data_IF_383124660886
#
_entry.id   IF_383124660886
#
_cell.length_a   1.000
_cell.length_b   1.000
_cell.length_c   1.000
_cell.angle_alpha   90.00
_cell.angle_beta   90.00
_cell.angle_gamma   90.00
#
_symmetry.space_group_name_H-M   'P 1'
#
loop_
_entity.id
_entity.type
_entity.pdbx_description
1 polymer ?
#
# COMPACT_ATOMS: atom_id res chain seq x y z
N UNK A 1 -2.39 20.62 7.02
CA UNK A 1 -0.74 20.64 6.73
C UNK A 1 -0.84 19.71 5.98
N UNK A 2 0.07 20.09 4.73
CA UNK A 2 0.52 19.26 4.08
C UNK A 2 1.56 17.87 4.22
N UNK A 3 0.93 16.27 3.57
CA UNK A 3 2.04 15.30 4.66
C UNK A 3 3.21 15.84 3.21
N UNK A 4 4.51 15.63 4.44
CA UNK A 4 5.85 15.82 3.57
C UNK A 4 5.68 14.15 2.47
N UNK A 5 6.70 14.58 1.49
CA UNK A 5 6.86 13.69 0.32
C UNK A 5 7.45 12.67 1.03
N UNK A 6 7.50 11.79 0.19
CA UNK A 6 7.69 10.43 0.46
C UNK A 6 9.27 10.53 0.19
N UNK A 7 9.99 9.90 1.31
CA UNK A 7 11.63 10.30 1.05
C UNK A 7 12.03 8.98 0.13
N UNK A 8 11.19 7.45 0.17
CA UNK A 8 11.36 6.88 -0.50
C UNK A 8 10.03 6.05 -0.90
N UNK A 9 9.97 5.76 -2.06
CA UNK A 9 8.44 4.61 -2.52
C UNK A 9 8.92 3.23 -3.86
N UNK A 10 8.46 2.42 -3.16
CA UNK A 10 8.37 0.84 -3.79
C UNK A 10 7.26 0.49 -3.81
N UNK A 11 6.99 0.12 -5.59
CA UNK A 11 6.10 -0.55 -6.16
C UNK A 11 6.56 -1.98 -6.43
N UNK A 12 6.14 -2.99 -5.53
CA UNK A 12 6.44 -4.45 -5.59
C UNK A 12 5.25 -5.19 -5.95
N UNK A 13 5.24 -6.32 -6.84
CA UNK A 13 4.74 -7.56 -7.40
C UNK A 13 4.90 -8.19 -6.21
N UNK A 14 3.39 -8.43 -6.14
CA UNK A 14 3.32 -9.78 -4.67
C UNK A 14 4.05 -11.08 -5.08
N UNK A 15 3.87 -11.16 -6.47
CA UNK A 15 4.78 -12.68 -6.96
C UNK A 15 5.78 -12.89 -6.60
N UNK A 16 7.07 -11.76 -6.63
CA UNK A 16 8.40 -11.55 -6.26
C UNK A 16 8.25 -11.48 -4.92
N UNK A 17 7.24 -11.95 -3.71
CA UNK A 17 7.76 -11.94 -2.58
C UNK A 17 6.84 -12.95 -2.10
N UNK A 18 6.84 -14.27 -2.49
CA UNK A 18 6.06 -15.64 -2.44
C UNK A 18 6.32 -15.94 -1.08
N UNK A 19 7.50 -15.62 -0.60
CA UNK A 19 8.36 -16.57 0.57
C UNK A 19 7.06 -15.43 1.94
N UNK A 20 6.99 -14.42 1.50
CA UNK A 20 6.43 -13.17 2.90
C UNK A 20 4.67 -14.72 2.93
N UNK A 21 4.34 -15.16 1.79
CA UNK A 21 3.22 -15.57 1.61
C UNK A 21 3.12 -17.11 2.42
N UNK A 22 4.44 -17.96 2.75
CA UNK A 22 4.65 -19.07 2.87
C UNK A 22 3.17 -19.58 3.96
N UNK A 23 2.81 -20.68 3.74
CA UNK A 23 1.50 -21.22 4.28
C UNK A 23 0.04 -20.36 4.24
N UNK A 24 0.00 -19.57 2.78
CA UNK A 24 -1.04 -19.12 2.61
C UNK A 24 -1.55 -19.79 1.48
N UNK A 25 -2.74 -19.90 0.71
CA UNK A 25 -3.79 -20.21 0.38
C UNK A 25 -3.39 -19.93 -1.26
N UNK A 26 -3.19 -20.93 -2.44
CA UNK A 26 -2.96 -20.16 -3.81
C UNK A 26 -3.71 -19.58 -4.00
N UNK A 27 -3.90 -18.27 -4.99
CA UNK A 27 -5.10 -17.58 -5.80
C UNK A 27 -5.50 -16.19 -4.82
N UNK A 28 -5.12 -16.40 -3.61
CA UNK A 28 -6.06 -15.51 -2.68
C UNK A 28 -4.85 -14.15 -2.17
N UNK A 29 -3.59 -14.11 -2.82
CA UNK A 29 -2.89 -12.96 -3.14
C UNK A 29 -3.35 -12.02 -3.61
N UNK A 30 -2.83 -10.52 -3.43
CA UNK A 30 -3.22 -9.31 -4.38
C UNK A 30 -1.80 -9.25 -5.35
N UNK A 31 -2.24 -7.97 -6.16
CA UNK A 31 -1.31 -8.18 -7.48
C UNK A 31 -0.10 -7.60 -6.83
N UNK A 32 -0.18 -6.29 -6.38
CA UNK A 32 0.77 -5.11 -5.96
C UNK A 32 0.77 -4.66 -4.27
N UNK A 33 2.29 -4.31 -3.82
CA UNK A 33 2.10 -3.57 -2.95
C UNK A 33 3.28 -2.66 -3.17
N UNK A 34 2.48 -1.32 -2.51
CA UNK A 34 3.17 -0.20 -2.72
C UNK A 34 3.58 -0.34 -0.92
N UNK A 35 4.96 0.48 -1.30
CA UNK A 35 5.22 1.19 0.38
C UNK A 35 6.06 2.60 0.36
N UNK A 36 5.84 3.18 0.84
CA UNK A 36 6.32 4.73 1.24
C UNK A 36 6.92 5.33 2.13
N UNK A 37 8.32 5.20 1.91
CA UNK A 37 8.36 5.75 3.49
C UNK A 37 8.21 7.50 3.81
N UNK A 38 8.05 7.78 4.79
CA UNK A 38 7.60 9.46 4.78
C UNK A 38 8.97 9.81 6.18
N UNK A 39 10.10 10.80 5.93
CA UNK A 39 10.75 10.98 7.31
C UNK A 39 9.95 11.92 7.75
N UNK A 40 10.32 12.18 8.98
CA UNK A 40 9.51 13.14 9.89
C UNK A 40 10.22 13.67 10.78
N UNK A 41 10.28 15.20 10.84
CA UNK A 41 11.30 16.08 11.82
C UNK A 41 10.89 16.02 12.81
N UNK A 42 9.77 15.37 13.52
CA UNK A 42 9.79 14.82 15.11
C UNK A 42 8.56 13.55 15.23
N UNK A 43 9.20 12.65 15.95
CA UNK A 43 8.63 10.99 15.69
C UNK A 43 8.91 10.25 14.99
N UNK A 44 8.47 8.83 15.50
CA UNK A 44 8.48 7.72 14.53
C UNK A 44 8.21 8.26 13.06
N UNK A 45 9.14 7.46 11.88
CA UNK A 45 9.14 7.29 10.85
C UNK A 45 7.60 6.78 10.30
N UNK A 46 6.85 7.20 9.60
CA UNK A 46 5.46 6.88 8.80
C UNK A 46 5.83 6.07 7.12
N UNK A 47 5.67 4.57 7.30
CA UNK A 47 4.83 4.34 6.58
C UNK A 47 3.66 4.05 6.21
N UNK A 48 3.42 3.86 4.67
CA UNK A 48 2.46 4.35 3.93
C UNK A 48 2.19 3.03 3.09
N UNK A 49 1.46 2.09 3.51
CA UNK A 49 1.47 0.88 2.98
C UNK A 49 0.06 0.45 2.25
N UNK A 50 0.00 0.05 0.65
CA UNK A 50 -0.91 0.26 -0.15
C UNK A 50 -1.04 -1.15 -0.42
N UNK A 51 -2.33 -1.98 -0.51
CA UNK A 51 -2.09 -3.23 -0.77
C UNK A 51 -3.02 -3.25 -2.34
N UNK A 52 -3.02 -3.35 -3.35
CA UNK A 52 -3.14 -3.23 -4.73
C UNK A 52 -3.73 -5.05 -5.68
N UNK A 53 -5.03 -4.54 -6.15
CA UNK A 53 -5.14 -5.44 -6.78
C UNK A 53 -6.40 -5.05 -8.17
N UNK A 54 -5.48 -5.51 -9.38
CA UNK A 54 -5.58 -5.06 -10.54
C UNK A 54 -6.73 -5.94 -11.21
N UNK A 55 -7.29 -5.86 -12.09
CA UNK A 55 -8.36 -6.66 -12.98
C UNK A 55 -8.29 -6.42 -14.60
N UNK A 56 -8.31 -6.86 -15.15
CA UNK A 56 -8.56 -6.75 -16.73
C UNK A 56 -9.67 -7.68 -17.49
N UNK A 57 -10.88 -7.31 -17.51
CA UNK A 57 -11.62 -8.01 -17.93
C UNK A 57 -13.18 -7.18 -18.47
N UNK A 58 -13.62 -8.17 -19.13
CA UNK A 58 -15.59 -7.55 -18.98
C UNK A 58 -15.97 -7.49 -17.62
N UNK A 59 -16.56 -6.84 -17.56
CA UNK A 59 -17.92 -6.20 -16.69
C UNK A 59 -18.27 -7.49 -16.08
N UNK A 60 -17.69 -7.88 -15.12
CA UNK A 60 -18.72 -9.23 -14.06
C UNK A 60 -18.02 -8.91 -12.30
N UNK A 61 -19.47 -8.25 -11.84
CA UNK A 61 -19.42 -8.59 -10.31
C UNK A 61 -18.89 -9.12 -9.58
N UNK A 62 -18.71 -11.09 -10.42
CA UNK A 62 -17.36 -11.51 -9.50
C UNK A 62 -16.13 -11.23 -9.21
N UNK A 63 -15.99 -10.42 -10.32
CA UNK A 63 -14.43 -10.08 -10.76
C UNK A 63 -13.91 -8.69 -9.28
N UNK A 64 -14.72 -8.19 -9.37
CA UNK A 64 -14.98 -6.85 -7.86
C UNK A 64 -14.78 -7.79 -6.50
N UNK A 65 -15.92 -8.80 -6.53
CA UNK A 65 -16.17 -9.65 -5.00
C UNK A 65 -14.76 -9.88 -4.87
N UNK A 66 -14.35 -11.27 -5.72
CA UNK A 66 -13.18 -12.12 -5.68
C UNK A 66 -11.55 -10.60 -5.35
N UNK A 67 -11.50 -9.66 -6.07
CA UNK A 67 -10.65 -9.05 -6.31
C UNK A 67 -10.59 -8.01 -4.64
N UNK A 68 -11.82 -7.93 -4.00
CA UNK A 68 -11.92 -7.26 -2.71
C UNK A 68 -11.71 -8.53 -1.68
N UNK A 69 -11.79 -9.79 -1.85
CA UNK A 69 -11.15 -10.66 -1.08
C UNK A 69 -9.98 -10.88 -1.23
N UNK A 70 -9.10 -10.53 -2.03
CA UNK A 70 -7.33 -10.66 -2.16
C UNK A 70 -7.15 -9.77 -1.26
N UNK A 71 -7.65 -8.52 -1.63
CA UNK A 71 -6.92 -7.02 -0.80
C UNK A 71 -7.11 -7.23 0.64
N UNK A 72 -8.29 -7.64 0.77
CA UNK A 72 -8.47 -8.27 2.73
C UNK A 72 -8.12 -9.01 2.94
N UNK A 73 -7.49 -10.22 2.40
CA UNK A 73 -6.72 -10.64 2.75
C UNK A 73 -4.88 -10.79 2.84
N UNK A 74 -4.54 -9.62 2.07
CA UNK A 74 -3.33 -9.05 1.75
C UNK A 74 -3.30 -8.48 2.87
N UNK A 75 -4.27 -7.38 3.59
CA UNK A 75 -4.58 -6.86 4.70
C UNK A 75 -3.91 -7.23 5.40
N UNK A 76 -5.31 -8.15 5.64
CA UNK A 76 -4.88 -9.00 7.22
C UNK A 76 -3.37 -9.57 7.32
N UNK A 77 -2.74 -10.28 6.24
CA UNK A 77 -1.32 -10.90 6.21
C UNK A 77 -0.50 -10.36 6.17
N UNK A 78 -0.43 -8.85 5.80
CA UNK A 78 0.64 -7.91 5.65
C UNK A 78 0.59 -7.09 6.84
N UNK A 79 -0.48 -6.81 7.65
CA UNK A 79 -0.71 -6.03 9.01
C UNK A 79 -0.39 -6.68 10.23
N UNK A 80 -0.33 -8.16 10.24
CA UNK A 80 -0.25 -8.79 11.49
C UNK A 80 1.50 -9.17 11.39
N UNK A 81 2.31 -9.05 10.17
CA UNK A 81 3.63 -9.50 9.91
C UNK A 81 4.48 -8.08 10.33
N UNK A 82 4.06 -6.92 9.52
CA UNK A 82 4.82 -5.80 9.65
C UNK A 82 4.08 -5.03 10.84
N UNK A 83 3.29 -5.28 11.92
CA UNK A 83 3.19 -4.96 13.37
C UNK A 83 4.26 -4.35 13.77
N UNK A 84 4.11 -2.64 14.34
CA UNK A 84 5.21 -2.47 14.85
C UNK A 84 6.12 -2.91 16.52
N UNK A 85 7.20 -2.25 16.76
CA UNK A 85 7.05 -2.86 18.02
C UNK A 85 6.04 -1.73 18.95
N UNK A 86 5.78 -2.71 19.84
CA UNK A 86 4.91 -1.73 21.26
C UNK A 86 6.08 -1.06 22.53
N UNK A 87 5.89 -0.15 23.06
CA UNK A 87 6.76 -0.27 24.60
C UNK A 87 6.49 -1.06 25.42
N UNK A 88 5.24 -1.88 25.23
CA UNK A 88 4.65 -2.49 26.44
C UNK A 88 5.25 -4.04 25.75
N UNK A 89 4.98 -4.07 24.74
CA UNK A 89 5.22 -6.10 24.11
C UNK A 89 6.36 -6.86 24.66
N UNK A 90 7.50 -6.45 25.73
CA UNK A 90 8.48 -6.92 26.29
C UNK A 90 9.28 -7.41 25.49
N UNK A 91 9.74 -8.88 25.66
CA UNK A 91 10.98 -9.34 24.45
C UNK A 91 10.56 -9.71 23.23
N UNK A 92 10.50 -8.67 22.42
CA UNK A 92 11.11 -8.81 20.28
C UNK A 92 11.33 -10.38 20.53
N UNK A 93 10.53 -10.90 19.65
CA UNK A 93 10.22 -12.36 18.85
C UNK A 93 11.66 -12.38 17.99
N UNK A 94 12.23 -13.41 17.65
CA UNK A 94 12.76 -13.18 16.56
C UNK A 94 12.09 -13.42 14.84
N UNK A 95 11.13 -13.47 15.43
CA UNK A 95 10.39 -13.27 13.95
C UNK A 95 10.09 -12.12 13.51
N UNK A 96 9.76 -11.91 14.27
CA UNK A 96 9.01 -9.77 14.17
C UNK A 96 10.45 -9.17 13.87
N UNK A 97 11.44 -9.35 14.40
CA UNK A 97 12.84 -9.10 13.93
C UNK A 97 13.13 -9.46 12.24
N UNK A 98 13.14 -10.35 12.23
CA UNK A 98 12.62 -10.91 10.68
C UNK A 98 12.39 -10.03 9.62
N UNK A 99 10.81 -10.12 10.19
CA UNK A 99 10.06 -9.63 8.97
C UNK A 99 9.74 -7.73 9.46
N UNK A 100 10.63 -6.99 10.12
CA UNK A 100 10.97 -5.82 10.06
C UNK A 100 12.29 -5.76 9.31
N UNK A 101 13.24 -6.63 9.41
CA UNK A 101 14.52 -6.43 8.38
C UNK A 101 13.79 -6.65 6.63
N UNK A 102 12.83 -7.50 6.79
CA UNK A 102 12.07 -7.59 5.29
C UNK A 102 11.63 -6.33 4.79
N UNK A 103 11.16 -5.78 5.80
CA UNK A 103 10.31 -4.30 5.33
C UNK A 103 11.14 -2.99 4.73
N UNK A 104 12.66 -3.34 5.67
CA UNK A 104 13.35 -1.80 5.23
C UNK A 104 14.04 -2.50 3.97
N UNK A 105 14.34 -4.40 4.12
CA UNK A 105 14.89 -4.40 2.77
C UNK A 105 14.17 -4.34 1.39
N UNK A 106 12.50 -4.31 1.49
CA UNK A 106 11.86 -4.15 0.28
C UNK A 106 11.62 -2.79 0.16
N UNK A 107 11.61 -1.94 1.31
CA UNK A 107 12.17 -0.16 1.14
C UNK A 107 13.30 0.14 0.05
N UNK A 108 14.93 -0.59 0.73
CA UNK A 108 15.63 -0.29 0.13
C UNK A 108 16.06 -0.80 -1.04
N UNK A 109 14.86 -1.60 -1.88
CA UNK A 109 16.13 -2.69 -2.76
C UNK A 109 16.21 -1.94 -4.33
N UNK A 110 15.32 -0.47 -4.43
CA UNK A 110 15.66 0.13 -5.92
C UNK A 110 15.86 1.15 -5.60
N UNK A 111 15.85 1.88 -4.38
CA UNK A 111 15.85 3.38 -4.18
C UNK A 111 17.15 4.19 -4.94
N UNK A 112 16.85 4.46 -5.99
CA UNK A 112 18.21 5.72 -6.57
C UNK A 112 17.47 7.08 -5.74
N UNK A 113 17.84 7.47 -5.12
CA UNK A 113 17.19 9.28 -4.71
C UNK A 113 18.85 9.97 -4.26
N UNK A 114 18.52 11.34 -5.44
CA UNK A 114 19.65 12.25 -4.78
C UNK A 114 19.51 12.82 -3.40
N UNK A 115 19.88 12.78 -2.45
CA UNK A 115 19.72 13.54 -1.29
C UNK A 115 21.01 13.97 -1.06
N UNK A 116 20.49 15.16 0.08
CA UNK A 116 21.39 15.95 0.65
C UNK A 116 22.48 15.38 1.42
N UNK A 117 22.89 15.23 1.96
CA UNK A 117 23.77 15.47 3.15
C UNK A 117 22.68 14.91 4.48
N UNK A 118 22.19 16.26 4.52
CA UNK A 118 21.09 15.88 5.52
C UNK A 118 20.47 15.19 5.62
N UNK A 119 19.24 15.18 4.45
CA UNK A 119 18.24 14.46 3.97
C UNK A 119 18.68 12.67 4.07
N UNK A 120 20.34 12.62 3.31
CA UNK A 120 20.50 11.07 3.45
C UNK A 120 20.63 10.29 5.23
N UNK A 121 21.40 11.75 6.01
CA UNK A 121 21.44 11.23 7.58
C UNK A 121 20.25 11.20 8.40
N UNK A 122 18.90 12.27 7.94
CA UNK A 122 17.77 11.20 8.31
C UNK A 122 17.47 10.06 7.87
N UNK A 123 17.19 10.05 7.05
CA UNK A 123 17.08 8.75 6.31
C UNK A 123 17.49 7.38 6.90
N UNK A 124 18.60 7.61 7.18
CA UNK A 124 19.60 6.60 7.42
C UNK A 124 19.10 6.27 9.40
N UNK A 125 18.46 7.20 9.88
CA UNK A 125 18.15 6.84 10.99
C UNK A 125 16.92 6.35 11.48
N UNK A 126 16.04 7.12 10.24
CA UNK A 126 14.95 6.17 9.96
C UNK A 126 14.68 4.99 9.81
N UNK A 127 15.48 4.12 8.77
CA UNK A 127 15.74 3.16 8.38
C UNK A 127 16.12 1.97 9.24
N UNK A 128 17.59 2.60 10.34
CA UNK A 128 17.91 1.94 11.68
C UNK A 128 16.34 1.80 12.78
N UNK A 129 15.65 2.91 12.94
CA UNK A 129 14.40 2.89 13.50
C UNK A 129 13.52 1.86 13.04
N UNK A 130 13.44 1.92 11.69
CA UNK A 130 12.42 1.01 11.08
C UNK A 130 13.03 -0.63 11.28
N UNK A 131 14.26 -0.96 11.32
CA UNK A 131 15.12 -2.21 11.67
C UNK A 131 14.92 -2.98 12.86
N UNK A 132 14.53 -2.06 13.98
CA UNK A 132 14.13 -2.11 15.41
C UNK A 132 12.64 -2.42 16.00
N UNK A 133 11.96 -1.96 14.54
CA UNK A 133 10.43 -1.92 14.25
C UNK A 133 9.46 -0.44 15.56
N UNK A 134 10.62 0.65 15.39
CA UNK A 134 10.32 1.84 16.03
C UNK A 134 9.92 2.78 14.65
N UNK A 135 8.15 2.19 14.02
CA UNK A 135 7.68 3.34 13.20
C UNK A 135 6.31 3.14 13.64
N UNK A 136 5.40 3.76 12.82
CA UNK A 136 3.90 4.13 12.59
C UNK A 136 3.66 3.45 11.10
N UNK A 137 2.48 2.94 10.97
CA UNK A 137 2.17 2.10 9.77
C UNK A 137 0.89 2.48 9.38
N UNK A 138 0.31 2.89 8.17
CA UNK A 138 -1.03 3.68 7.39
C UNK A 138 -0.93 2.18 6.59
N UNK A 139 -2.40 1.94 6.62
CA UNK A 139 -2.37 0.54 5.70
C UNK A 139 -3.72 1.29 4.76
N UNK A 140 -3.72 0.40 3.06
CA UNK A 140 -4.62 1.11 3.00
C UNK A 140 -4.62 0.12 1.84
N UNK A 141 -6.18 -0.22 0.71
CA UNK A 141 -6.45 -1.01 -0.44
C UNK A 141 -6.93 -0.51 -1.74
N UNK A 142 -7.04 -0.79 -2.55
CA UNK A 142 -7.19 -0.55 -3.88
C UNK A 142 -7.42 -1.50 -4.68
N UNK A 143 -8.87 -1.40 -5.65
CA UNK A 143 -8.99 -2.34 -6.83
C UNK A 143 -9.22 -1.67 -7.78
N UNK A 144 -8.23 -1.72 -8.64
CA UNK A 144 -8.80 -1.00 -10.03
C UNK A 144 -9.17 -2.17 -10.92
N UNK A 145 -9.96 -1.85 -11.47
CA UNK A 145 -11.02 -2.64 -12.86
C UNK A 145 -10.42 -1.50 -14.24
N UNK A 146 -9.84 -2.18 -15.27
CA UNK A 146 -10.06 -2.24 -16.67
C UNK A 146 -10.92 -2.97 -17.06
N UNK A 147 -12.38 -2.22 -17.50
CA UNK A 147 -13.60 -3.01 -17.86
C UNK A 147 -13.41 -2.28 -19.32
N UNK A 148 -13.58 -4.14 -20.35
CA UNK A 148 -13.35 -3.78 -21.92
C UNK A 148 -14.63 -3.31 -22.53
N UNK A 149 -15.30 -3.97 -21.69
CA UNK A 149 -17.06 -3.26 -22.04
C UNK A 149 -17.84 -2.40 -21.68
N UNK A 150 -17.48 -2.10 -20.89
CA UNK A 150 -17.88 -0.44 -20.45
C UNK A 150 -17.01 0.94 -20.68
N UNK A 151 -17.87 1.79 -21.54
CA UNK A 151 -17.48 3.16 -21.97
C UNK A 151 -17.83 3.87 -21.03
N UNK A 152 -16.50 4.70 -20.89
CA UNK A 152 -16.19 5.81 -20.05
C UNK A 152 -14.60 6.37 -19.56
N UNK A 153 -14.51 7.11 -20.53
CA UNK A 153 -13.33 8.39 -20.39
C UNK A 153 -12.31 8.85 -19.05
N UNK A 154 -13.46 8.86 -17.72
CA UNK A 154 -13.17 8.89 -16.03
C UNK A 154 -13.24 7.96 -15.48
N UNK A 155 -12.22 7.52 -14.48
CA UNK A 155 -12.40 6.73 -13.56
C UNK A 155 -13.84 7.14 -12.51
N UNK A 156 -13.94 5.97 -12.26
CA UNK A 156 -15.38 6.01 -11.35
C UNK A 156 -14.54 5.82 -9.63
N UNK A 157 -14.46 6.07 -8.47
CA UNK A 157 -14.18 5.94 -7.35
C UNK A 157 -15.32 5.62 -6.32
N UNK A 158 -14.94 4.93 -5.86
CA UNK A 158 -16.28 3.92 -4.88
C UNK A 158 -15.75 3.69 -3.68
N UNK A 159 -15.70 4.24 -2.49
CA UNK A 159 -15.47 3.44 -1.32
C UNK A 159 -16.27 1.63 -1.30
N UNK A 160 -15.84 0.66 -0.71
CA UNK A 160 -15.88 -0.19 -0.45
C UNK A 160 -15.75 -0.39 0.98
N UNK A 161 -16.59 -0.39 1.94
CA UNK A 161 -16.32 -0.73 3.53
C UNK A 161 -15.27 -2.23 3.90
N UNK A 162 -14.66 -1.94 4.62
CA UNK A 162 -14.17 -3.33 5.09
C UNK A 162 -14.93 -4.13 6.38
N UNK A 163 -14.69 -5.41 6.05
CA UNK A 163 -15.12 -5.86 7.47
C UNK A 163 -14.62 -5.62 8.64
N UNK A 164 -14.88 -5.95 9.43
CA UNK A 164 -14.64 -6.04 11.13
C UNK A 164 -13.39 -7.19 10.91
N UNK A 165 -12.30 -6.90 11.76
CA UNK A 165 -11.41 -7.29 11.99
C UNK A 165 -10.77 -8.10 10.77
N UNK A 166 -10.58 -7.20 9.84
CA UNK A 166 -9.62 -7.23 8.46
C UNK A 166 -8.31 -6.66 8.77
N UNK A 167 -8.14 -5.68 9.86
CA UNK A 167 -7.09 -5.04 10.23
C UNK A 167 -6.83 -5.90 11.44
N UNK A 168 -5.99 -6.67 12.17
CA UNK A 168 -5.92 -6.78 13.85
C UNK A 168 -5.66 -6.11 14.51
N UNK A 169 -6.30 -5.50 16.21
CA UNK A 169 -6.15 -4.45 16.93
C UNK A 169 -4.95 -4.62 17.44
N UNK A 170 -4.13 -3.55 17.56
CA UNK A 170 -4.57 -2.28 17.63
C UNK A 170 -4.38 -1.26 16.64
N UNK A 171 -4.24 -1.83 15.28
CA UNK A 171 -4.62 -0.57 14.11
C UNK A 171 -5.48 -0.36 14.22
N UNK A 172 -5.95 0.81 15.64
CA UNK A 172 -6.96 2.02 14.69
C UNK A 172 -6.77 2.57 13.53
N UNK A 173 -7.28 1.49 12.88
CA UNK A 173 -7.54 2.07 11.30
C UNK A 173 -7.67 3.76 11.17
N UNK A 174 -7.09 4.93 10.48
CA UNK A 174 -7.85 5.87 11.18
C UNK A 174 -9.17 6.37 10.28
N UNK A 175 -9.79 6.84 11.46
CA UNK A 175 -11.03 7.32 10.95
C UNK A 175 -11.16 7.93 9.18
N UNK A 176 -12.09 6.57 8.61
CA UNK A 176 -11.77 6.87 7.29
C UNK A 176 -10.87 5.54 5.87
N UNK A 177 -10.35 4.60 7.01
CA UNK A 177 -9.74 3.59 6.01
C UNK A 177 -10.78 2.86 5.16
N UNK A 178 -10.70 3.07 4.32
CA UNK A 178 -11.81 2.26 2.97
C UNK A 178 -10.94 1.87 2.17
N UNK A 179 -11.39 0.50 1.17
CA UNK A 179 -10.89 -0.10 0.60
C UNK A 179 -11.35 0.43 -0.75
N UNK A 180 -10.54 1.03 -1.53
CA UNK A 180 -11.01 1.93 -2.91
C UNK A 180 -11.52 0.86 -4.34
N UNK A 181 -12.23 1.49 -4.61
CA UNK A 181 -12.63 0.75 -6.16
C UNK A 181 -12.06 1.73 -7.09
N UNK A 182 -11.34 1.35 -7.98
CA UNK A 182 -11.17 2.31 -9.12
C UNK A 182 -11.21 1.81 -10.43
N UNK A 183 -12.57 2.15 -11.11
CA UNK A 183 -13.59 1.34 -12.01
C UNK A 183 -12.71 2.27 -13.67
N UNK A 184 -12.59 1.74 -14.18
CA UNK A 184 -12.40 1.84 -15.81
C UNK A 184 -12.29 2.02 -16.57
N UNK A 185 -13.54 2.24 -17.97
CA UNK A 185 -13.99 1.86 -18.94
C UNK A 185 -12.57 2.08 -20.12
N UNK A 186 -12.76 1.17 -21.10
CA UNK A 186 -11.84 1.15 -22.57
C UNK A 186 -11.56 2.56 -22.80
N UNK A 187 -12.47 3.45 -22.82
CA UNK A 187 -12.24 4.83 -23.34
C UNK A 187 -11.10 5.32 -22.36
N UNK A 188 -10.99 4.94 -21.17
CA UNK A 188 -10.29 5.36 -20.12
C UNK A 188 -8.67 5.25 -19.96
N UNK A 189 -8.74 3.89 -20.27
CA UNK A 189 -7.77 2.94 -20.40
C UNK A 189 -7.00 3.02 -22.03
N UNK A 190 -7.40 3.65 -22.93
CA UNK A 190 -7.37 4.14 -23.86
C UNK A 190 -6.48 5.27 -23.79
N UNK A 191 -6.90 6.37 -23.15
CA UNK A 191 -6.68 7.67 -22.88
C UNK A 191 -5.70 7.68 -21.79
N UNK A 192 -5.49 6.55 -21.15
CA UNK A 192 -3.78 5.99 -20.42
C UNK A 192 -2.66 5.57 -21.43
N UNK A 193 -3.09 5.32 -22.47
CA UNK A 193 -2.41 4.42 -23.42
C UNK A 193 -1.92 5.26 -24.87
N UNK A 194 -2.55 6.71 -24.79
CA UNK A 194 -2.54 7.35 -26.57
C UNK A 194 -1.25 8.39 -25.99
N UNK A 195 -1.18 8.55 -27.17
CA UNK A 195 0.08 9.24 -28.33
C UNK A 195 0.55 10.31 -26.87
N UNK A 196 -0.52 11.06 -26.50
CA UNK A 196 -0.50 11.78 -25.50
C UNK A 196 -1.05 12.16 -24.01
N UNK A 197 -0.08 11.14 -22.90
CA UNK A 197 -0.56 11.01 -21.91
C UNK A 197 -0.53 12.10 -21.19
N UNK A 198 -2.11 12.57 -21.28
CA UNK A 198 -2.55 13.96 -20.40
C UNK A 198 -2.64 12.88 -19.11
N UNK A 199 -1.38 12.54 -18.53
CA UNK A 199 -1.59 11.76 -16.85
C UNK A 199 -1.95 13.15 -16.47
N UNK A 200 -3.15 13.51 -15.74
CA UNK A 200 -3.66 14.13 -14.71
C UNK A 200 -3.20 12.67 -13.39
N UNK A 201 -1.74 13.00 -13.07
CA UNK A 201 -1.54 12.39 -12.31
C UNK A 201 -2.12 12.25 -11.06
N UNK A 202 -3.47 10.63 -10.66
CA UNK A 202 -4.58 10.55 -9.75
C UNK A 202 -3.34 10.73 -8.19
N UNK A 203 -2.77 11.38 -8.32
CA UNK A 203 -1.96 11.71 -6.97
C UNK A 203 -3.31 10.91 -5.83
N UNK A 204 -3.38 9.74 -5.67
CA UNK A 204 -4.55 9.37 -4.61
C UNK A 204 -3.52 9.93 -3.75
N UNK A 205 -3.65 10.72 -2.83
CA UNK A 205 -3.00 11.38 -1.72
C UNK A 205 -4.15 10.56 -0.87
N UNK A 206 -3.24 9.36 0.16
CA UNK A 206 -4.32 8.59 1.14
C UNK A 206 -4.61 9.31 2.09
N UNK A 207 -4.48 10.38 2.53
CA UNK A 207 -4.54 11.14 3.79
C UNK A 207 -5.71 12.13 3.84
N UNK A 208 -6.15 12.35 2.16
CA UNK A 208 -6.99 13.77 1.58
C UNK A 208 -8.13 13.53 0.73
N UNK A 209 -8.18 12.36 0.63
CA UNK A 209 -9.66 12.09 0.12
C UNK A 209 -10.75 12.86 0.14
N UNK A 210 -10.41 13.98 0.25
CA UNK A 210 -12.15 15.05 0.21
C UNK A 210 -12.17 15.75 -1.12
N UNK A 211 -13.39 14.59 -1.58
CA UNK A 211 -13.69 15.07 -2.88
C UNK A 211 -14.86 16.44 -2.87
N UNK A 212 -13.98 17.23 -3.12
CA UNK A 212 -15.01 18.22 -4.05
C UNK A 212 -16.10 18.20 -5.18
#
# INVERSE_FOLDING_TARGET
>A
LATPPAAMSQLLPVDTLLHWFAGSEEGQRPDLLQLSLIVRDHGLPLIQALVLECKFAQYDPTHLQKASQQVQQGLRHFTRRFAPNRPDSGRVSFDRRYWWAQLQRALTSRSVVALSQQERGQLDQALESLAEGYYEIAWQGAIFTFWTDIAGPTPVVTPIPLPAGVLEPPLQAPQGFALWHIALGYEGVTALFGDAPTFALITIDPLSLTFS
#
